data_IF_631008186528
#
_entry.id   IF_631008186528
#
_cell.length_a   1.000
_cell.length_b   1.000
_cell.length_c   1.000
_cell.angle_alpha   90.00
_cell.angle_beta   90.00
_cell.angle_gamma   90.00
#
_symmetry.space_group_name_H-M   'P 1'
#
loop_
_entity.id
_entity.type
_entity.pdbx_description
1 polymer ?
#
# COMPACT_ATOMS: atom_id res chain seq x y z
N UNK A 1 6.39 -7.03 15.32
CA UNK A 1 5.75 -6.09 15.90
C UNK A 1 6.25 -5.82 17.45
N UNK A 2 7.03 -4.67 17.10
CA UNK A 2 7.48 -4.02 18.33
C UNK A 2 6.35 -3.18 19.05
N UNK A 3 5.37 -2.75 18.31
CA UNK A 3 4.34 -1.52 19.28
C UNK A 3 3.55 -2.91 19.73
N UNK A 4 3.19 -2.91 21.45
CA UNK A 4 2.35 -3.27 21.97
C UNK A 4 1.26 -2.10 22.39
N UNK A 5 0.24 -1.86 22.00
CA UNK A 5 -1.24 -1.27 22.37
C UNK A 5 -1.74 -2.12 22.26
N UNK A 6 -3.41 -1.83 22.62
CA UNK A 6 -4.50 -2.26 22.82
C UNK A 6 -5.11 -3.21 21.22
N UNK A 7 -4.40 -1.91 20.63
CA UNK A 7 -4.75 -2.72 19.25
C UNK A 7 -4.46 -3.74 19.03
N UNK A 8 -2.47 -4.28 18.47
CA UNK A 8 -1.81 -4.68 18.40
C UNK A 8 -2.21 -5.86 19.21
N UNK A 9 -2.91 -5.93 20.70
CA UNK A 9 -3.06 -7.10 21.40
C UNK A 9 -4.44 -7.80 20.67
N UNK A 10 -5.43 -6.90 20.79
CA UNK A 10 -6.46 -7.58 20.00
C UNK A 10 -6.25 -8.02 18.94
N UNK A 11 -5.69 -7.22 17.96
CA UNK A 11 -5.60 -7.90 16.74
C UNK A 11 -4.75 -9.45 16.76
N UNK A 12 -3.85 -10.00 17.63
CA UNK A 12 -3.57 -11.23 17.88
C UNK A 12 -4.52 -12.06 18.23
N UNK A 13 -5.64 -11.92 18.89
CA UNK A 13 -6.59 -12.63 19.85
C UNK A 13 -7.93 -13.01 19.41
N UNK A 14 -8.07 -11.81 18.91
CA UNK A 14 -9.71 -12.48 19.05
C UNK A 14 -9.63 -11.38 16.67
N UNK A 15 -10.88 -11.77 16.32
CA UNK A 15 -11.57 -11.79 14.81
C UNK A 15 -11.98 -9.79 15.51
N UNK A 16 -11.14 -9.04 14.50
CA UNK A 16 -12.17 -7.66 14.90
C UNK A 16 -12.87 -7.35 13.57
N UNK A 17 -14.34 -7.04 14.15
CA UNK A 17 -15.35 -6.21 13.24
C UNK A 17 -15.18 -5.57 12.54
N UNK A 18 -14.87 -4.88 11.38
CA UNK A 18 -14.92 -3.46 10.75
C UNK A 18 -16.13 -3.06 10.71
N UNK A 19 -16.38 -1.35 10.32
CA UNK A 19 -17.77 -1.01 10.16
C UNK A 19 -17.70 -1.67 8.37
N UNK A 20 -18.84 -0.47 8.19
CA UNK A 20 -19.40 -0.73 6.74
C UNK A 20 -19.16 0.81 5.63
N UNK A 21 -19.76 0.61 4.65
CA UNK A 21 -19.78 2.10 3.91
C UNK A 21 -19.81 2.99 4.87
N UNK A 22 -19.03 4.15 4.67
CA UNK A 22 -19.50 5.77 5.27
C UNK A 22 -20.21 6.25 4.01
N UNK A 23 -19.64 6.70 3.36
CA UNK A 23 -20.15 7.39 2.20
C UNK A 23 -21.60 7.02 1.65
N UNK A 24 -21.76 5.98 1.49
CA UNK A 24 -23.11 5.56 1.12
C UNK A 24 -24.49 6.33 2.06
N UNK A 25 -23.89 5.54 3.38
CA UNK A 25 -24.86 6.09 4.45
C UNK A 25 -24.87 7.40 4.90
N UNK A 26 -24.09 8.28 4.34
CA UNK A 26 -23.84 9.72 4.32
C UNK A 26 -24.82 10.53 3.27
N UNK A 27 -24.97 9.84 2.25
CA UNK A 27 -25.50 9.85 1.53
C UNK A 27 -27.11 9.93 1.01
N UNK A 28 -27.72 9.00 2.09
CA UNK A 28 -28.98 8.59 2.32
C UNK A 28 -29.23 9.42 3.87
N UNK A 29 -28.39 10.30 4.78
CA UNK A 29 -28.64 11.45 5.16
C UNK A 29 -28.27 13.08 4.87
N UNK A 30 -28.15 12.84 3.52
CA UNK A 30 -28.88 14.21 3.11
C UNK A 30 -27.34 14.58 2.42
N UNK A 31 -26.08 14.36 2.31
CA UNK A 31 -25.14 14.54 1.70
C UNK A 31 -25.46 14.43 0.02
N UNK A 32 -25.16 15.74 -0.29
CA UNK A 32 -26.22 15.77 -1.99
C UNK A 32 -24.14 15.52 -2.57
N UNK A 33 -24.75 15.02 -3.92
CA UNK A 33 -24.01 14.80 -5.03
C UNK A 33 -23.05 16.12 -5.61
N UNK A 34 -21.86 16.07 -5.50
CA UNK A 34 -20.71 17.05 -6.02
C UNK A 34 -19.91 17.48 -4.34
N UNK A 35 -20.47 17.24 -3.32
CA UNK A 35 -19.96 18.14 -1.24
C UNK A 35 -18.66 17.00 -1.39
N UNK A 36 -18.05 17.16 -0.78
CA UNK A 36 -17.06 16.48 -0.23
C UNK A 36 -17.72 16.04 0.70
N UNK A 37 -17.49 14.30 1.51
CA UNK A 37 -17.64 13.61 2.63
C UNK A 37 -17.35 14.24 4.15
N UNK A 38 -15.97 14.63 3.59
CA UNK A 38 -15.03 14.85 4.41
C UNK A 38 -15.57 16.50 5.51
N UNK A 39 -15.80 16.91 4.29
CA UNK A 39 -16.67 18.55 4.63
C UNK A 39 -17.49 18.47 6.29
N UNK A 40 -18.67 17.54 5.92
CA UNK A 40 -19.49 16.57 7.04
C UNK A 40 -18.97 17.01 8.04
N UNK A 41 -17.72 16.67 8.47
CA UNK A 41 -16.65 16.64 10.14
C UNK A 41 -16.71 18.09 10.34
N UNK A 42 -16.92 19.10 9.93
CA UNK A 42 -16.77 20.54 10.25
C UNK A 42 -18.04 20.86 10.06
N UNK A 43 -19.08 20.72 9.00
CA UNK A 43 -20.59 21.09 8.81
C UNK A 43 -21.35 20.35 9.27
N UNK A 44 -21.12 19.13 9.61
CA UNK A 44 -22.24 18.44 10.22
C UNK A 44 -21.59 17.30 10.96
N UNK A 45 -20.94 17.17 12.26
CA UNK A 45 -20.36 16.26 13.06
C UNK A 45 -21.36 15.55 13.33
N UNK A 46 -22.55 15.62 13.68
CA UNK A 46 -23.55 15.14 14.21
C UNK A 46 -23.89 13.73 13.36
N UNK A 47 -24.16 14.22 11.93
CA UNK A 47 -24.64 13.01 11.07
C UNK A 47 -23.43 11.90 10.80
N UNK A 48 -21.92 12.29 10.56
CA UNK A 48 -21.05 12.14 11.10
C UNK A 48 -21.09 10.82 12.04
N UNK A 49 -21.09 11.29 13.48
CA UNK A 49 -20.94 10.54 14.51
C UNK A 49 -22.13 10.06 14.39
N UNK A 50 -23.40 9.83 14.07
CA UNK A 50 -24.54 8.86 14.23
C UNK A 50 -24.30 7.42 13.40
N UNK A 51 -23.08 7.87 12.07
CA UNK A 51 -23.14 6.73 11.29
C UNK A 51 -21.85 5.68 11.66
N UNK A 52 -21.30 6.39 12.45
CA UNK A 52 -20.22 5.54 13.71
C UNK A 52 -20.85 4.92 14.55
N UNK A 53 -21.77 5.36 15.35
CA UNK A 53 -22.43 5.21 16.60
C UNK A 53 -23.78 3.73 16.16
N UNK A 54 -24.28 3.80 15.23
CA UNK A 54 -24.93 2.47 13.96
C UNK A 54 -24.13 1.33 13.84
N UNK A 55 -23.05 1.49 13.08
CA UNK A 55 -21.95 0.45 12.95
C UNK A 55 -21.41 0.22 14.59
N UNK A 56 -21.28 0.56 15.87
CA UNK A 56 -20.69 0.47 16.91
C UNK A 56 -22.45 -0.40 17.34
N UNK A 57 -23.28 0.07 17.41
CA UNK A 57 -24.28 -0.43 17.89
C UNK A 57 -24.38 -1.92 16.81
N UNK A 58 -24.46 -1.52 16.09
CA UNK A 58 -24.14 -3.22 14.90
C UNK A 58 -23.19 -4.16 15.30
N UNK A 59 -22.25 -3.72 15.97
CA UNK A 59 -21.10 -4.87 16.65
C UNK A 59 -19.77 -4.84 16.08
N UNK A 60 -19.79 -3.71 15.24
CA UNK A 60 -18.15 -3.50 15.29
C UNK A 60 -17.85 -2.99 16.31
N UNK A 61 -16.35 -3.57 16.21
CA UNK A 61 -15.08 -3.81 17.37
C UNK A 61 -14.00 -2.31 16.50
N UNK A 62 -14.03 -2.03 15.56
CA UNK A 62 -13.75 -0.65 15.03
C UNK A 62 -14.21 -0.09 13.54
N UNK A 63 -13.97 1.62 13.91
CA UNK A 63 -14.29 2.28 13.02
C UNK A 63 -13.35 3.03 11.65
N UNK A 64 -13.73 3.06 10.47
CA UNK A 64 -12.90 4.26 10.13
C UNK A 64 -13.46 5.45 10.26
N UNK A 65 -12.72 6.41 9.80
CA UNK A 65 -12.61 7.69 10.23
C UNK A 65 -13.33 8.06 9.04
N UNK A 66 -14.10 9.58 8.57
CA UNK A 66 -14.55 9.92 7.82
C UNK A 66 -13.54 10.79 6.75
N UNK A 67 -12.40 10.24 6.71
CA UNK A 67 -11.78 10.99 6.10
C UNK A 67 -10.57 10.11 4.84
N UNK A 68 -11.31 9.30 3.96
CA UNK A 68 -10.83 8.49 2.68
C UNK A 68 -10.42 9.46 1.65
N UNK A 69 -10.86 10.52 1.50
CA UNK A 69 -10.27 11.59 0.65
C UNK A 69 -9.62 12.93 1.28
N UNK A 70 -9.52 13.16 2.45
CA UNK A 70 -9.34 14.31 3.42
C UNK A 70 -7.47 14.67 3.19
N UNK A 71 -6.95 14.55 2.01
CA UNK A 71 -5.81 15.13 1.44
C UNK A 71 -6.13 16.40 0.85
N UNK A 72 -4.72 17.23 0.72
CA UNK A 72 -5.25 18.50 0.17
C UNK A 72 -5.35 18.42 -1.64
N UNK A 73 -5.16 17.69 -2.06
CA UNK A 73 -4.82 17.30 -3.40
C UNK A 73 -6.30 17.23 -3.34
N UNK A 74 -7.04 16.59 -3.32
CA UNK A 74 -8.85 16.13 -3.26
C UNK A 74 -9.33 16.74 -2.69
N UNK A 75 -9.45 18.03 -1.48
CA UNK A 75 -9.93 18.64 -1.19
C UNK A 75 -9.75 19.99 -1.70
N UNK A 76 -9.19 20.26 -2.27
CA UNK A 76 -8.90 21.39 -3.39
C UNK A 76 -9.78 21.56 -4.09
N UNK A 77 -10.30 19.95 -4.69
CA UNK A 77 -11.93 19.96 -5.85
C UNK A 77 -12.23 20.79 -5.36
N UNK A 78 -12.58 20.88 -3.71
CA UNK A 78 -13.99 21.28 -3.52
C UNK A 78 -13.78 22.84 -2.96
N UNK A 79 -12.28 23.88 -2.72
CA UNK A 79 -12.16 24.84 -2.05
C UNK A 79 -11.70 24.18 -0.72
N UNK A 80 -11.34 23.10 -0.24
CA UNK A 80 -11.41 22.63 1.42
C UNK A 80 -9.89 22.56 1.63
N UNK A 81 -8.55 22.62 0.66
CA UNK A 81 -7.56 22.59 0.82
C UNK A 81 -7.00 23.26 1.84
N UNK A 82 -6.85 23.78 2.87
CA UNK A 82 -6.40 24.95 3.78
C UNK A 82 -6.84 23.79 4.83
N UNK A 83 -8.04 23.61 4.81
CA UNK A 83 -8.57 22.80 6.15
C UNK A 83 -8.44 21.67 6.28
N UNK A 84 -7.27 20.70 5.63
CA UNK A 84 -6.82 19.54 5.95
C UNK A 84 -6.56 19.10 7.28
N UNK A 85 -5.86 19.92 8.46
CA UNK A 85 -5.37 19.63 9.75
C UNK A 85 -6.74 19.26 10.58
N UNK A 86 -7.89 20.29 10.25
CA UNK A 86 -9.26 20.56 10.65
C UNK A 86 -9.81 19.83 10.69
N UNK A 87 -10.46 18.73 9.26
CA UNK A 87 -10.83 17.86 8.65
C UNK A 87 -10.76 16.79 9.34
N UNK A 88 -9.48 16.44 9.29
CA UNK A 88 -8.70 15.08 10.02
C UNK A 88 -8.92 15.00 11.33
N UNK A 89 -8.89 15.91 12.21
CA UNK A 89 -8.45 16.32 13.56
C UNK A 89 -10.15 15.83 13.95
N UNK A 90 -10.89 16.52 13.46
CA UNK A 90 -12.24 16.41 13.61
C UNK A 90 -13.06 15.36 13.24
N UNK A 91 -12.53 14.26 12.22
CA UNK A 91 -12.92 13.50 12.11
C UNK A 91 -12.61 12.06 12.79
N UNK A 92 -11.44 12.35 13.19
CA UNK A 92 -10.80 11.30 14.78
C UNK A 92 -11.61 11.68 15.99
N UNK A 93 -12.15 12.75 16.42
CA UNK A 93 -12.70 13.28 17.62
C UNK A 93 -14.00 12.67 17.21
N UNK A 94 -14.61 13.11 16.27
CA UNK A 94 -15.95 12.24 15.93
C UNK A 94 -16.28 11.21 16.20
N UNK A 95 -15.38 10.16 15.70
CA UNK A 95 -15.42 8.44 15.68
C UNK A 95 -14.74 8.32 17.22
N UNK A 96 -14.23 8.60 17.67
CA UNK A 96 -13.72 8.47 19.30
C UNK A 96 -14.94 8.79 20.44
N UNK A 97 -15.87 9.81 20.02
CA UNK A 97 -16.54 10.13 20.54
C UNK A 97 -17.87 8.86 20.60
N UNK A 98 -18.33 8.51 19.18
CA UNK A 98 -18.95 7.54 18.84
C UNK A 98 -18.92 5.97 19.89
N UNK A 99 -17.31 6.09 20.34
CA UNK A 99 -16.95 5.01 20.37
C UNK A 99 -16.58 4.62 22.00
N UNK A 100 -17.16 5.81 22.40
CA UNK A 100 -17.48 5.76 24.03
C UNK A 100 -17.77 5.09 25.02
N UNK A 101 -18.82 4.58 24.20
CA UNK A 101 -20.35 3.44 25.02
C UNK A 101 -19.45 2.24 24.77
N UNK A 102 -18.69 1.64 23.38
CA UNK A 102 -18.46 0.66 23.12
C UNK A 102 -16.91 0.28 23.63
N UNK A 103 -16.12 1.61 23.93
CA UNK A 103 -14.53 1.18 23.76
C UNK A 103 -14.25 0.98 22.68
N UNK A 104 -14.71 1.37 21.89
CA UNK A 104 -14.34 0.51 20.10
C UNK A 104 -12.82 1.10 19.44
N UNK A 105 -12.30 0.55 18.71
CA UNK A 105 -11.13 1.46 18.23
C UNK A 105 -11.43 2.48 16.96
N UNK A 106 -10.49 3.18 16.85
CA UNK A 106 -11.02 4.34 16.40
C UNK A 106 -9.69 3.57 14.44
N UNK A 107 -9.94 4.33 13.64
CA UNK A 107 -8.62 3.77 12.83
C UNK A 107 -8.77 5.11 11.66
N UNK A 108 -7.70 5.85 11.56
CA UNK A 108 -7.02 6.89 10.56
C UNK A 108 -7.70 6.32 9.00
N UNK A 109 -8.48 6.62 8.48
CA UNK A 109 -8.53 6.63 7.18
C UNK A 109 -8.00 7.21 5.93
N UNK A 110 -7.11 6.63 5.09
CA UNK A 110 -6.38 7.19 4.04
C UNK A 110 -6.38 6.49 2.59
N UNK A 111 -7.00 7.15 1.99
CA UNK A 111 -7.42 6.81 0.49
C UNK A 111 -7.00 7.06 -1.04
N UNK A 112 -6.65 6.71 -1.83
CA UNK A 112 -6.21 7.05 -2.88
C UNK A 112 -5.53 8.61 -3.30
N UNK A 113 -4.97 9.42 -3.50
CA UNK A 113 -4.97 11.06 -4.52
C UNK A 113 -5.96 11.56 -5.78
N UNK A 114 -6.31 10.30 -6.22
CA UNK A 114 -6.74 10.03 -7.17
C UNK A 114 -6.08 10.09 -8.53
N UNK A 115 -5.03 10.45 -8.74
CA UNK A 115 -4.14 10.70 -9.27
C UNK A 115 -3.05 10.24 -9.97
N UNK A 116 -2.63 9.54 -10.82
CA UNK A 116 -1.08 8.28 -11.36
C UNK A 116 0.12 8.95 -11.02
N UNK A 117 1.10 8.25 -10.40
CA UNK A 117 1.84 8.94 -10.57
C UNK A 117 3.10 8.94 -11.43
N UNK A 118 4.19 9.79 -12.50
CA UNK A 118 4.81 9.71 -13.43
C UNK A 118 5.60 8.62 -13.35
N UNK A 119 5.39 7.82 -14.64
CA UNK A 119 4.97 8.20 -16.11
C UNK A 119 3.49 8.21 -16.17
N UNK A 120 2.91 7.60 -15.28
CA UNK A 120 0.83 7.20 -15.43
C UNK A 120 0.73 8.60 -15.42
N UNK A 121 0.71 9.27 -14.61
CA UNK A 121 0.68 11.01 -14.55
C UNK A 121 1.40 11.87 -14.40
N UNK A 122 0.12 13.14 -13.84
CA UNK A 122 1.24 14.00 -13.69
C UNK A 122 2.03 14.12 -12.06
N UNK A 123 1.58 12.98 -11.14
CA UNK A 123 1.82 13.48 -10.00
C UNK A 123 3.61 12.97 -9.68
N UNK A 124 4.51 13.39 -9.05
CA UNK A 124 5.82 13.42 -8.28
C UNK A 124 5.81 12.21 -7.51
N UNK A 125 6.75 11.29 -7.15
CA UNK A 125 6.47 10.45 -6.20
C UNK A 125 6.73 11.46 -4.70
N UNK A 126 7.50 12.84 -4.46
CA UNK A 126 7.80 13.67 -3.78
C UNK A 126 6.40 14.18 -3.36
N UNK A 127 5.44 14.77 -4.58
CA UNK A 127 4.34 15.75 -4.10
C UNK A 127 3.08 14.35 -3.38
N UNK A 128 3.23 13.77 -3.79
CA UNK A 128 2.37 12.37 -3.64
C UNK A 128 3.01 12.19 -1.78
N UNK A 129 3.78 11.70 -1.56
CA UNK A 129 4.26 11.83 -0.42
C UNK A 129 4.17 13.07 0.73
N UNK A 130 4.16 13.79 0.18
CA UNK A 130 3.72 15.53 0.51
C UNK A 130 2.25 15.83 1.09
N UNK A 131 1.80 15.18 0.21
CA UNK A 131 0.07 15.03 0.50
C UNK A 131 -0.46 14.01 1.24
N UNK A 132 0.26 13.12 1.50
CA UNK A 132 -0.09 12.00 1.95
C UNK A 132 0.69 12.31 3.69
N UNK A 133 1.71 12.95 3.74
CA UNK A 133 2.43 13.55 5.13
C UNK A 133 1.67 14.27 5.86
N UNK A 134 1.25 15.06 5.02
CA UNK A 134 0.20 16.05 5.81
C UNK A 134 -0.79 15.72 6.64
N UNK A 135 -1.69 14.95 5.45
CA UNK A 135 -3.12 14.11 5.98
C UNK A 135 -2.85 13.18 7.41
N UNK A 136 -1.67 12.50 7.32
CA UNK A 136 -1.14 11.55 8.48
C UNK A 136 -0.65 12.31 9.77
N UNK A 137 -0.07 13.48 9.36
CA UNK A 137 0.27 14.45 10.79
C UNK A 137 -1.21 14.89 11.21
N UNK A 138 -1.89 15.50 10.30
CA UNK A 138 -3.32 15.71 11.14
C UNK A 138 -4.11 14.44 11.82
N UNK A 139 -4.18 13.53 11.62
CA UNK A 139 -4.49 11.88 11.78
C UNK A 139 -3.96 11.79 12.98
N UNK A 140 -2.37 12.15 13.13
CA UNK A 140 -1.66 11.80 14.59
C UNK A 140 -2.03 12.56 15.37
N UNK A 141 -2.13 13.82 15.35
CA UNK A 141 -2.63 14.32 15.80
C UNK A 141 -3.68 13.99 16.83
N UNK A 142 -4.28 13.78 16.41
CA UNK A 142 -5.80 13.01 16.96
C UNK A 142 -5.76 11.85 17.46
N UNK A 143 -4.27 11.32 17.79
CA UNK A 143 -4.37 9.44 18.08
C UNK A 143 -5.26 8.70 17.73
N UNK A 144 -5.22 8.53 16.34
CA UNK A 144 -6.59 7.15 16.39
C UNK A 144 -5.06 6.04 16.93
N UNK A 145 -6.15 4.83 16.86
CA UNK A 145 -5.43 3.88 17.11
C UNK A 145 -4.70 3.05 16.49
N UNK A 146 -4.92 3.19 15.28
CA UNK A 146 -4.29 2.67 14.11
C UNK A 146 -4.39 3.96 12.39
N UNK A 147 -3.49 3.68 11.47
CA UNK A 147 -3.98 4.21 10.51
C UNK A 147 -4.10 2.94 9.62
N UNK A 148 -5.27 3.19 8.30
CA UNK A 148 -5.10 2.60 7.54
C UNK A 148 -5.25 2.99 6.28
N UNK A 149 -4.62 2.26 5.08
CA UNK A 149 -4.55 2.93 3.99
C UNK A 149 -4.86 2.29 2.91
N UNK A 150 -5.92 2.98 2.42
CA UNK A 150 -7.25 2.06 2.41
C UNK A 150 -7.12 2.06 0.44
N UNK A 151 -7.85 1.19 -0.12
CA UNK A 151 -7.81 1.59 -2.07
C UNK A 151 -7.01 1.54 -3.22
N UNK A 152 -5.81 1.94 -2.12
CA UNK A 152 -4.76 1.89 -3.11
C UNK A 152 -4.51 1.23 -4.76
N UNK A 153 -4.54 1.78 -5.68
CA UNK A 153 -4.36 1.20 -7.02
C UNK A 153 -3.11 1.18 -7.71
N UNK A 154 -2.34 1.45 -7.15
CA UNK A 154 -0.77 1.37 -7.48
C UNK A 154 -0.22 1.43 -6.88
N UNK A 155 1.26 0.86 -6.60
CA UNK A 155 2.06 0.02 -5.76
C UNK A 155 3.08 1.02 -5.22
N UNK A 156 3.14 2.29 -6.19
CA UNK A 156 4.07 3.12 -5.80
C UNK A 156 3.54 4.32 -4.96
N UNK A 157 2.08 4.94 -5.41
CA UNK A 157 1.33 5.75 -4.17
C UNK A 157 1.63 4.92 -3.40
N UNK A 158 0.87 3.49 -2.98
CA UNK A 158 0.72 2.95 -1.87
C UNK A 158 2.11 3.33 -1.24
N UNK A 159 3.44 3.00 -1.76
CA UNK A 159 4.93 2.83 -1.03
C UNK A 159 4.98 4.79 -0.63
N UNK A 160 4.73 5.65 -1.35
CA UNK A 160 4.85 7.14 -0.68
C UNK A 160 3.81 6.97 0.51
N UNK A 161 2.16 6.65 0.32
CA UNK A 161 1.19 6.74 1.84
C UNK A 161 1.59 5.66 2.66
N UNK A 162 2.14 4.66 2.67
CA UNK A 162 3.14 4.00 3.85
C UNK A 162 4.14 4.66 4.51
N UNK A 163 5.19 5.39 3.60
CA UNK A 163 6.21 6.20 4.30
C UNK A 163 5.94 7.23 4.89
N UNK A 164 5.31 8.11 4.17
CA UNK A 164 4.39 9.23 4.80
C UNK A 164 3.66 8.79 5.92
N UNK A 165 2.65 8.17 6.03
CA UNK A 165 2.26 7.57 7.89
C UNK A 165 3.33 7.12 8.35
N UNK A 166 4.11 6.56 8.20
CA UNK A 166 5.31 5.97 9.36
C UNK A 166 6.15 7.21 9.77
N UNK A 167 6.54 8.28 9.12
CA UNK A 167 6.95 9.56 9.17
C UNK A 167 5.94 10.37 10.23
N UNK A 168 4.68 10.24 9.73
CA UNK A 168 3.59 11.00 10.62
C UNK A 168 3.19 10.29 12.14
N UNK A 169 3.32 8.91 11.92
CA UNK A 169 2.85 8.45 12.75
C UNK A 169 3.47 7.06 13.28
N UNK A 170 3.63 6.63 14.71
CA UNK A 170 4.60 6.11 15.69
C UNK A 170 3.64 4.46 16.36
N UNK A 171 2.67 4.74 15.40
CA UNK A 171 1.41 3.15 15.82
C UNK A 171 1.36 2.70 14.59
N UNK A 172 0.40 1.31 14.69
CA UNK A 172 0.08 0.01 14.06
C UNK A 172 -0.73 1.02 12.67
N UNK A 173 0.27 0.53 11.82
CA UNK A 173 -0.43 0.95 10.04
C UNK A 173 -0.54 -0.45 9.31
N UNK A 174 -2.27 -0.84 8.76
CA UNK A 174 -2.52 -1.39 7.99
C UNK A 174 -2.51 -1.10 6.66
N UNK A 175 -1.87 -1.40 5.49
CA UNK A 175 -2.02 -1.06 4.27
C UNK A 175 -2.91 -2.07 3.23
N UNK A 176 -3.66 -1.39 2.63
CA UNK A 176 -4.34 -1.98 1.54
C UNK A 176 -4.58 -1.86 0.23
N UNK A 177 -4.26 -2.72 -0.58
CA UNK A 177 -5.01 -2.39 -2.23
C UNK A 177 -6.24 -3.13 -2.90
N UNK A 178 -6.82 -2.60 -3.55
CA UNK A 178 -7.98 -3.11 -4.41
C UNK A 178 -7.73 -3.53 -5.81
N UNK A 179 -8.09 -4.68 -5.53
CA UNK A 179 -7.73 -5.83 -6.95
C UNK A 179 -9.45 -6.14 -7.71
N UNK A 180 -9.13 -6.47 -8.75
CA UNK A 180 -9.99 -6.58 -9.65
C UNK A 180 -10.40 -8.16 -10.33
N UNK A 181 -11.01 -8.05 -10.37
CA UNK A 181 -11.39 -10.12 -11.21
C UNK A 181 -10.80 -10.53 -11.27
N UNK A 182 -9.44 -10.10 -12.14
CA UNK A 182 -8.41 -10.82 -12.29
C UNK A 182 -7.45 -10.96 -11.30
N UNK A 183 -7.82 -10.70 -10.03
CA UNK A 183 -6.77 -10.95 -8.88
C UNK A 183 -5.35 -9.77 -9.24
N UNK A 184 -5.55 -8.78 -9.70
CA UNK A 184 -4.91 -8.33 -10.05
C UNK A 184 -4.99 -6.16 -9.64
N UNK A 185 -4.47 -5.55 -9.27
CA UNK A 185 -4.46 -4.20 -9.63
C UNK A 185 -4.87 -3.39 -10.97
N UNK A 186 -5.35 -2.61 -11.28
CA UNK A 186 -5.62 -1.92 -12.29
C UNK A 186 -4.48 -1.29 -12.54
N UNK A 187 -3.27 -1.60 -11.85
CA UNK A 187 -2.36 -0.80 -12.48
C UNK A 187 -1.17 -2.22 -12.83
N UNK A 188 -1.62 -3.72 -12.44
CA UNK A 188 -1.59 -5.30 -12.98
C UNK A 188 -0.71 -5.76 -11.28
N UNK A 189 -0.62 -4.82 -10.21
CA UNK A 189 -0.24 -5.69 -9.16
C UNK A 189 -0.47 -6.63 -8.58
N UNK A 190 0.57 -7.84 -8.45
CA UNK A 190 -0.29 -9.27 -7.71
C UNK A 190 -0.44 -9.49 -6.31
N UNK A 191 -0.73 -10.16 -5.99
CA UNK A 191 -1.07 -9.95 -4.13
C UNK A 191 0.32 -10.46 -3.96
N UNK A 192 1.21 -11.11 -4.51
CA UNK A 192 2.46 -11.13 -3.96
C UNK A 192 3.52 -10.32 -3.94
N UNK A 193 3.76 -9.32 -5.12
CA UNK A 193 4.17 -8.50 -5.49
C UNK A 193 3.81 -6.92 -4.26
N UNK A 194 2.60 -7.21 -4.49
CA UNK A 194 2.17 -5.90 -3.11
C UNK A 194 2.13 -6.24 -1.76
N UNK A 195 2.26 -7.81 -1.31
CA UNK A 195 2.92 -8.48 -0.17
C UNK A 195 4.23 -8.20 0.12
N UNK A 196 5.07 -8.33 -0.90
CA UNK A 196 6.71 -8.46 -0.96
C UNK A 196 7.00 -6.64 -0.80
N UNK A 197 6.19 -6.02 -0.88
CA UNK A 197 6.67 -4.22 -1.19
C UNK A 197 5.85 -3.65 0.55
N UNK A 198 4.49 -4.27 1.01
CA UNK A 198 4.48 -3.78 1.98
C UNK A 198 5.06 -4.63 3.78
N UNK A 199 5.46 -5.74 3.72
CA UNK A 199 6.62 -6.26 4.35
C UNK A 199 8.17 -5.90 3.97
N UNK A 200 8.13 -4.98 3.02
CA UNK A 200 9.87 -4.50 2.88
C UNK A 200 9.74 -2.88 3.66
N UNK A 201 8.45 -2.48 3.77
CA UNK A 201 8.30 -1.10 4.72
C UNK A 201 7.42 -1.38 6.09
N UNK A 202 7.46 -2.53 6.22
CA UNK A 202 7.28 -3.22 7.73
C UNK A 202 6.18 -2.21 8.83
N UNK A 203 5.02 -2.44 7.75
CA UNK A 203 4.03 -2.61 7.88
C UNK A 203 2.99 -3.30 9.26
N UNK A 204 2.32 -3.30 9.77
CA UNK A 204 1.70 -4.10 11.14
C UNK A 204 0.25 -4.91 10.76
N UNK A 205 -0.16 -4.94 9.43
CA UNK A 205 -1.43 -5.55 8.98
C UNK A 205 -1.11 -5.46 7.27
N UNK A 206 -1.32 -5.94 6.64
CA UNK A 206 -1.82 -5.94 5.10
C UNK A 206 -3.81 -6.66 4.77
N UNK A 207 -4.37 -5.67 3.40
CA UNK A 207 -5.75 -6.08 3.26
C UNK A 207 -5.86 -6.41 2.08
N UNK A 208 -7.14 -6.32 1.43
CA UNK A 208 -8.10 -5.70 0.38
C UNK A 208 -8.73 -5.78 0.71
N UNK A 209 -9.77 -4.34 -0.28
CA UNK A 209 -10.80 -3.79 -0.21
C UNK A 209 -11.57 -3.19 -1.24
N UNK A 210 -12.56 -3.56 -1.39
CA UNK A 210 -13.47 -2.71 -2.48
C UNK A 210 -13.21 -3.81 -3.91
N UNK A 211 -13.64 -3.28 -5.13
CA UNK A 211 -12.98 -3.80 -6.40
C UNK A 211 -13.84 -5.07 -6.60
N UNK A 212 -13.97 -5.81 -5.69
CA UNK A 212 -14.55 -7.62 -5.81
C UNK A 212 -15.61 -7.37 -4.50
N UNK A 213 -16.26 -8.79 -5.04
CA UNK A 213 -17.32 -8.88 -4.17
C UNK A 213 -16.88 -10.31 -3.22
N UNK A 214 -17.97 -10.56 -2.59
CA UNK A 214 -17.73 -12.10 -1.62
C UNK A 214 -17.19 -13.01 -2.09
N UNK A 215 -17.49 -13.31 -3.33
CA UNK A 215 -17.26 -14.50 -4.32
C UNK A 215 -15.91 -14.88 -4.37
N UNK A 216 -15.14 -13.82 -5.15
CA UNK A 216 -13.65 -13.59 -5.20
C UNK A 216 -12.47 -13.34 -4.20
N UNK A 217 -13.67 -12.86 -3.25
CA UNK A 217 -12.34 -12.26 -2.13
C UNK A 217 -11.92 -13.32 -1.37
N UNK A 218 -12.55 -14.29 -1.08
CA UNK A 218 -12.04 -15.77 -0.40
C UNK A 218 -10.71 -16.50 -1.10
N UNK A 219 -10.61 -16.16 -2.66
CA UNK A 219 -9.47 -16.40 -3.50
C UNK A 219 -7.99 -16.02 -3.19
N UNK A 220 -8.18 -14.39 -2.88
CA UNK A 220 -7.15 -13.72 -2.43
C UNK A 220 -6.83 -13.85 -1.16
N UNK A 221 -7.73 -13.68 -0.17
CA UNK A 221 -7.38 -14.06 1.08
C UNK A 221 -6.38 -15.11 1.36
N UNK A 222 -6.99 -16.78 0.48
CA UNK A 222 -6.17 -17.39 0.77
C UNK A 222 -4.53 -17.75 0.29
N UNK A 223 -4.77 -16.63 -0.65
CA UNK A 223 -3.25 -16.44 -1.57
C UNK A 223 -2.14 -15.48 -0.35
N UNK A 224 -3.46 -14.60 0.15
CA UNK A 224 -2.29 -13.68 1.45
C UNK A 224 -1.87 -14.74 2.52
N UNK A 225 -2.56 -15.71 2.91
CA UNK A 225 -2.43 -16.43 4.51
C UNK A 225 -1.36 -17.59 4.02
N UNK A 226 -1.17 -17.80 2.56
CA UNK A 226 -0.48 -18.66 2.32
C UNK A 226 0.91 -18.06 1.90
N UNK A 227 1.28 -16.73 1.82
CA UNK A 227 2.79 -15.78 1.64
C UNK A 227 2.72 -14.89 2.27
N UNK A 228 2.04 -14.59 3.72
CA UNK A 228 2.44 -13.69 4.55
C UNK A 228 2.09 -13.90 5.83
N UNK A 229 2.96 -13.95 6.58
CA UNK A 229 2.32 -13.87 8.48
C UNK A 229 1.48 -12.89 9.17
N UNK A 230 1.94 -11.52 8.40
CA UNK A 230 1.20 -10.14 8.73
C UNK A 230 -0.56 -10.51 8.86
N UNK A 231 -1.24 -9.97 9.68
CA UNK A 231 -2.52 -9.77 10.05
C UNK A 231 -2.95 -9.36 8.71
N UNK A 232 -4.06 -10.12 8.48
CA UNK A 232 -4.89 -9.64 7.22
C UNK A 232 -6.40 -9.05 7.13
N UNK A 233 -6.18 -7.95 6.75
CA UNK A 233 -7.70 -7.13 6.51
C UNK A 233 -8.40 -6.91 5.61
N UNK A 234 -9.48 -7.55 5.91
CA UNK A 234 -10.46 -7.90 4.46
C UNK A 234 -12.27 -7.13 4.48
N UNK A 235 -12.47 -5.89 3.62
CA UNK A 235 -13.45 -5.28 2.90
C UNK A 235 -13.93 -5.22 1.94
N UNK A 236 -14.55 -6.41 1.48
CA UNK A 236 -14.96 -6.54 -0.12
C UNK A 236 -16.00 -5.69 -0.19
N UNK A 237 -16.73 -5.14 -1.44
CA UNK A 237 -18.28 -4.52 -1.47
C UNK A 237 -18.67 -5.62 -1.03
N UNK A 238 -20.55 -5.46 -1.37
CA UNK A 238 -21.93 -5.90 -1.34
C UNK A 238 -21.95 -6.40 -2.59
N UNK A 239 -21.10 -7.33 -2.79
CA UNK A 239 -21.11 -7.49 -4.71
C UNK A 239 -20.42 -6.89 -5.28
N UNK A 240 -20.59 -6.66 -7.01
CA UNK A 240 -19.98 -6.25 -7.98
C UNK A 240 -20.99 -5.04 -8.35
N UNK A 241 -20.71 -3.80 -8.43
CA UNK A 241 -21.90 -2.61 -8.53
C UNK A 241 -22.53 -2.98 -9.60
N UNK A 242 -23.77 -2.62 -10.20
CA UNK A 242 -24.35 -2.72 -11.01
C UNK A 242 -24.98 -1.31 -10.92
N UNK A 243 -24.76 -0.64 -12.90
CA UNK A 243 -25.63 0.40 -13.10
C UNK A 243 -26.94 -0.01 -13.28
N UNK A 244 -28.15 1.03 -12.53
CA UNK A 244 -29.49 0.19 -12.45
C UNK A 244 -30.24 1.58 -12.85
N UNK A 245 -30.89 2.02 -13.90
CA UNK A 245 -31.65 3.33 -14.44
C UNK A 245 -30.64 4.47 -13.08
N UNK A 246 -29.29 4.50 -13.98
CA UNK A 246 -28.65 5.58 -13.52
C UNK A 246 -27.88 5.63 -12.06
N UNK A 247 -28.30 4.96 -11.54
CA UNK A 247 -28.13 4.49 -9.92
C UNK A 247 -27.09 3.28 -10.02
N UNK A 248 -26.10 3.47 -8.90
CA UNK A 248 -25.13 2.25 -9.09
C UNK A 248 -25.70 1.16 -7.53
N UNK A 249 -25.86 -0.10 -8.07
CA UNK A 249 -27.08 -0.71 -7.04
C UNK A 249 -25.70 -1.87 -6.77
N UNK A 250 -25.91 -2.29 -5.85
CA UNK A 250 -25.27 -3.20 -5.12
C UNK A 250 -25.77 -4.35 -4.58
N UNK A 251 -25.91 -5.41 -5.47
CA UNK A 251 -27.04 -6.69 -5.76
C UNK A 251 -26.50 -7.79 -4.16
N UNK A 252 -25.52 -8.40 -4.02
CA UNK A 252 -24.90 -8.85 -2.87
C UNK A 252 -26.01 -9.02 -1.44
N UNK A 253 -26.17 -10.25 -1.33
CA UNK A 253 -26.95 -10.64 0.61
C UNK A 253 -26.32 -10.47 1.48
N UNK A 254 -26.63 -10.48 2.30
CA UNK A 254 -26.32 -10.61 4.04
C UNK A 254 -25.44 -11.98 4.12
N UNK A 255 -26.37 -12.97 3.56
CA UNK A 255 -25.77 -14.39 3.53
C UNK A 255 -24.77 -14.69 2.73
N UNK A 256 -24.49 -14.48 1.42
CA UNK A 256 -23.49 -14.73 0.99
C UNK A 256 -22.35 -13.68 1.41
N UNK A 257 -22.39 -12.86 1.53
CA UNK A 257 -21.04 -11.57 2.43
C UNK A 257 -20.44 -12.05 3.55
N UNK A 258 -21.44 -12.82 4.73
CA UNK A 258 -21.53 -13.48 5.97
C UNK A 258 -20.39 -14.55 5.50
N UNK A 259 -21.24 -15.70 4.66
CA UNK A 259 -20.16 -16.58 4.39
C UNK A 259 -19.38 -16.54 3.89
N UNK A 260 -19.25 -15.71 2.94
CA UNK A 260 -17.02 -14.90 2.63
C UNK A 260 -16.50 -15.11 3.48
N UNK A 261 -17.19 -14.25 4.01
CA UNK A 261 -16.04 -13.55 5.33
C UNK A 261 -15.99 -14.40 6.42
N UNK A 262 -16.81 -15.40 7.00
CA UNK A 262 -16.58 -16.60 7.49
C UNK A 262 -15.27 -17.18 7.17
N UNK A 263 -15.66 -17.74 5.66
CA UNK A 263 -14.25 -18.18 4.82
C UNK A 263 -13.09 -17.29 5.19
N UNK A 264 -13.33 -16.31 4.75
CA UNK A 264 -11.99 -15.24 4.93
C UNK A 264 -10.80 -15.82 6.44
N UNK A 265 -12.05 -15.39 7.30
CA UNK A 265 -11.64 -15.79 9.18
C UNK A 265 -11.02 -17.01 9.28
N UNK A 266 -11.66 -18.33 8.35
CA UNK A 266 -11.17 -19.92 8.14
C UNK A 266 -9.40 -19.95 7.78
N UNK A 267 -9.38 -19.36 6.48
CA UNK A 267 -8.34 -19.38 5.58
C UNK A 267 -7.29 -18.42 6.78
N UNK A 268 -7.87 -17.27 7.22
CA UNK A 268 -7.02 -16.82 8.60
C UNK A 268 -6.44 -14.81 7.90
N UNK A 269 -8.20 -14.33 7.88
CA UNK A 269 -8.06 -13.10 7.89
C UNK A 269 -8.51 -12.97 9.49
N UNK A 270 -7.65 -11.54 9.73
CA UNK A 270 -8.15 -11.20 11.05
C UNK A 270 -8.94 -10.04 11.23
N UNK A 271 -9.05 -8.73 10.45
CA UNK A 271 -9.93 -7.99 10.14
C UNK A 271 -10.52 -7.94 9.06
N UNK A 272 -12.19 -8.14 9.27
CA UNK A 272 -13.47 -8.20 8.51
C UNK A 272 -14.36 -7.35 8.91
N UNK A 273 -15.20 -6.58 7.32
CA UNK A 273 -15.98 -5.73 7.82
C UNK A 273 -16.13 -5.70 6.24
N UNK A 274 -16.86 -4.40 5.49
CA UNK A 274 -17.59 -3.92 4.43
C UNK A 274 -17.37 -2.72 3.75
N UNK A 275 -16.89 -3.20 2.39
CA UNK A 275 -17.24 -1.45 1.87
C UNK A 275 -17.90 -0.65 1.06
N UNK A 276 -18.32 -0.89 -0.16
CA UNK A 276 -19.48 -0.20 -0.87
C UNK A 276 -20.41 -1.14 -0.78
N UNK A 277 -21.74 -0.18 -0.47
CA UNK A 277 -23.05 -1.07 -0.45
C UNK A 277 -23.44 -1.89 1.04
N UNK A 278 -22.36 -1.80 1.76
CA UNK A 278 -22.40 -2.82 3.12
C UNK A 278 -22.86 -1.52 4.30
N UNK A 279 -24.11 -1.56 4.52
CA UNK A 279 -24.99 -0.77 5.84
C UNK A 279 -24.38 -1.63 7.06
N UNK A 280 -25.33 -1.00 8.20
CA UNK A 280 -24.89 -1.56 9.66
C UNK A 280 -25.79 -3.30 9.84
N UNK A 281 -26.56 -3.63 8.61
CA UNK A 281 -27.31 -5.06 8.95
C UNK A 281 -26.37 -5.67 8.82
N UNK A 282 -25.07 -5.76 7.44
CA UNK A 282 -24.47 -6.61 7.02
C UNK A 282 -23.05 -6.95 8.18
N UNK A 283 -23.38 -5.88 9.34
CA UNK A 283 -22.46 -5.35 9.92
C UNK A 283 -22.44 -6.52 11.30
N UNK A 284 -23.94 -6.28 11.35
CA UNK A 284 -24.70 -7.32 12.64
C UNK A 284 -24.69 -8.20 12.35
N UNK A 285 -25.15 -9.01 11.43
CA UNK A 285 -25.14 -10.33 10.95
C UNK A 285 -23.49 -11.16 10.28
N UNK A 286 -22.65 -10.55 10.47
CA UNK A 286 -21.37 -10.32 10.24
C UNK A 286 -20.85 -10.97 12.32
N UNK A 287 -20.70 -9.81 12.54
CA UNK A 287 -20.62 -9.94 14.29
C UNK A 287 -20.71 -10.74 14.89
N UNK A 288 -22.44 -11.31 14.79
CA UNK A 288 -23.28 -12.62 15.26
C UNK A 288 -22.66 -13.68 14.70
N UNK A 289 -22.37 -14.02 13.48
CA UNK A 289 -21.51 -15.21 12.75
C UNK A 289 -20.39 -15.62 13.63
N UNK A 290 -19.22 -14.29 13.86
CA UNK A 290 -17.76 -14.46 14.05
C UNK A 290 -17.96 -14.37 16.04
N UNK A 291 -18.63 -13.73 16.03
CA UNK A 291 -18.68 -14.06 17.93
C UNK A 291 -17.50 -15.16 18.83
N UNK A 292 -17.10 -14.51 19.45
CA UNK A 292 -15.93 -15.39 20.13
C UNK A 292 -15.03 -16.42 19.20
N UNK A 293 -14.93 -16.09 17.88
CA UNK A 293 -14.01 -16.82 16.79
C UNK A 293 -12.67 -16.30 17.48
N UNK A 294 -11.48 -16.88 17.07
CA UNK A 294 -10.22 -16.61 17.44
C UNK A 294 -9.03 -16.54 15.95
N UNK A 295 -8.67 -15.64 15.93
CA UNK A 295 -7.95 -15.71 14.34
C UNK A 295 -7.02 -17.12 14.27
N UNK A 296 -6.74 -17.07 13.71
CA UNK A 296 -5.83 -18.38 12.77
C UNK A 296 -4.36 -18.18 12.64
N UNK A 297 -3.81 -19.01 13.70
CA UNK A 297 -2.23 -18.90 14.52
C UNK A 297 -1.82 -19.52 12.33
N UNK A 298 -0.67 -18.19 12.33
CA UNK A 298 -0.03 -18.65 11.31
C UNK A 298 1.26 -18.99 11.11
N UNK A 299 2.46 -19.37 10.63
CA UNK A 299 3.65 -19.60 10.66
C UNK A 299 4.69 -18.92 9.54
N UNK A 300 5.39 -18.02 10.47
CA UNK A 300 6.18 -17.25 9.55
C UNK A 300 7.20 -18.12 8.48
N UNK A 301 7.27 -18.04 7.67
CA UNK A 301 8.53 -18.81 6.68
C UNK A 301 9.52 -18.41 6.83
N UNK A 302 10.26 -18.76 7.58
CA UNK A 302 12.11 -18.27 7.48
C UNK A 302 12.70 -19.20 6.16
N UNK A 303 13.45 -18.05 5.81
CA UNK A 303 14.59 -18.37 4.92
C UNK A 303 13.70 -18.36 3.42
N UNK A 304 12.84 -17.39 2.97
CA UNK A 304 12.43 -16.89 1.69
C UNK A 304 12.62 -15.18 1.48
N UNK A 305 13.93 -14.74 0.49
CA UNK A 305 14.47 -13.52 0.16
C UNK A 305 13.40 -13.36 -1.13
N UNK A 306 12.82 -11.87 -1.21
CA UNK A 306 11.95 -11.76 -1.99
C UNK A 306 12.41 -10.45 -2.62
N UNK A 307 12.19 -10.45 -3.82
CA UNK A 307 12.29 -9.33 -4.75
C UNK A 307 11.72 -8.75 -5.64
N UNK A 308 10.69 -7.38 -6.30
CA UNK A 308 9.54 -7.42 -6.94
C UNK A 308 9.67 -5.93 -7.97
N UNK A 309 9.57 -6.39 -9.05
CA UNK A 309 8.29 -5.66 -9.64
C UNK A 309 7.06 -4.98 -9.74
N UNK A 310 6.46 -4.51 -10.03
CA UNK A 310 5.22 -3.82 -10.08
C UNK A 310 4.53 -5.09 -9.73
N UNK A 311 4.58 -5.71 -10.90
CA UNK A 311 3.65 -7.02 -11.61
C UNK A 311 4.11 -8.21 -11.34
N UNK A 312 5.59 -8.78 -10.51
CA UNK A 312 6.15 -10.09 -10.42
C UNK A 312 7.50 -9.69 -9.70
N UNK A 313 7.08 -10.82 -8.63
CA UNK A 313 8.19 -11.38 -7.65
C UNK A 313 9.22 -12.24 -7.75
N UNK A 314 10.31 -12.10 -7.56
CA UNK A 314 11.51 -13.18 -7.21
C UNK A 314 11.24 -13.55 -6.10
N UNK A 315 10.96 -15.29 -5.56
CA UNK A 315 11.06 -15.50 -4.71
C UNK A 315 13.03 -16.56 -4.68
N UNK A 316 13.23 -15.93 -3.94
CA UNK A 316 14.85 -17.01 -3.19
C UNK A 316 14.51 -17.66 -2.21
N UNK A 317 15.12 -18.85 -2.67
CA UNK A 317 14.88 -19.98 -1.31
C UNK A 317 16.08 -20.60 -1.32
N UNK A 318 16.80 -21.78 -0.57
CA UNK A 318 17.43 -22.15 -0.36
C UNK A 318 17.23 -24.06 -1.44
N UNK A 319 16.13 -23.73 -2.12
CA UNK A 319 16.12 -24.69 -3.00
C UNK A 319 15.69 -23.95 -4.80
N UNK A 320 15.99 -22.72 -4.72
CA UNK A 320 16.07 -21.73 -5.77
C UNK A 320 17.22 -22.44 -6.75
N UNK A 321 17.00 -22.10 -8.13
CA UNK A 321 18.12 -22.96 -8.50
C UNK A 321 19.27 -21.43 -8.86
N UNK A 322 20.16 -21.36 -10.03
CA UNK A 322 21.06 -20.17 -9.62
C UNK A 322 20.31 -18.57 -10.23
N UNK A 323 20.03 -17.88 -9.55
CA UNK A 323 19.63 -16.54 -10.06
C UNK A 323 20.63 -15.71 -10.82
N UNK A 324 20.26 -15.29 -11.39
CA UNK A 324 20.76 -14.52 -13.05
C UNK A 324 20.51 -13.20 -13.04
N UNK A 325 21.14 -12.41 -12.85
CA UNK A 325 20.97 -10.99 -13.20
C UNK A 325 21.88 -9.89 -13.86
N UNK A 326 20.79 -9.73 -14.83
CA UNK A 326 21.51 -9.33 -16.36
C UNK A 326 22.68 -8.21 -16.00
N UNK A 327 23.58 -7.69 -16.42
CA UNK A 327 24.54 -6.92 -15.99
C UNK A 327 24.99 -5.73 -17.32
N UNK A 328 23.98 -5.73 -18.36
CA UNK A 328 24.44 -4.79 -19.61
C UNK A 328 23.84 -3.65 -19.29
N UNK A 329 23.50 -2.88 -18.58
CA UNK A 329 22.33 -1.92 -18.46
C UNK A 329 23.59 -1.08 -17.53
N UNK A 330 24.46 -1.31 -18.55
CA UNK A 330 25.87 -0.44 -17.77
C UNK A 330 26.55 0.41 -18.81
N UNK A 331 26.79 1.82 -18.76
CA UNK A 331 27.62 2.37 -19.31
C UNK A 331 29.28 2.27 -19.22
N UNK A 332 29.40 1.77 -18.24
CA UNK A 332 30.97 1.53 -18.48
C UNK A 332 31.35 0.38 -19.16
N UNK A 333 32.47 1.19 -20.07
CA UNK A 333 33.24 0.57 -21.05
C UNK A 333 32.57 0.21 -22.43
N UNK A 334 31.28 0.41 -22.50
CA UNK A 334 30.66 0.41 -23.54
C UNK A 334 30.22 1.76 -24.12
N UNK A 335 31.06 2.12 -24.99
CA UNK A 335 31.12 2.77 -26.10
C UNK A 335 29.90 3.71 -26.70
N UNK A 336 28.98 2.74 -27.34
CA UNK A 336 27.66 2.62 -28.20
C UNK A 336 26.99 3.32 -27.23
N UNK A 337 26.50 2.58 -26.01
CA UNK A 337 26.02 2.90 -24.92
C UNK A 337 26.21 4.27 -24.25
N UNK A 338 27.59 4.74 -24.48
CA UNK A 338 27.46 6.10 -23.33
C UNK A 338 27.38 6.92 -24.41
N UNK A 339 27.16 7.02 -25.74
CA UNK A 339 27.06 7.88 -27.07
C UNK A 339 25.85 7.83 -26.63
N UNK A 340 25.14 6.71 -26.90
CA UNK A 340 23.54 6.97 -27.13
C UNK A 340 22.67 7.81 -25.73
N UNK A 341 23.42 7.48 -24.83
CA UNK A 341 23.21 7.98 -23.24
C UNK A 341 23.37 9.72 -23.21
N UNK A 342 24.67 9.78 -23.57
CA UNK A 342 25.23 11.36 -23.94
C UNK A 342 24.17 12.26 -24.67
N UNK A 343 22.84 11.45 -25.60
CA UNK A 343 22.35 12.36 -26.83
C UNK A 343 20.92 11.96 -26.21
N UNK A 344 21.04 11.49 -24.91
CA UNK A 344 19.38 11.13 -24.72
C UNK A 344 18.92 10.56 -24.74
N UNK A 345 19.54 9.64 -25.40
CA UNK A 345 18.85 8.22 -26.53
C UNK A 345 18.85 6.83 -25.61
N UNK A 346 17.81 6.44 -25.41
CA UNK A 346 17.72 5.29 -24.19
C UNK A 346 16.99 3.71 -25.37
N UNK A 347 16.99 4.19 -26.64
CA UNK A 347 17.07 2.73 -27.38
C UNK A 347 17.67 1.77 -27.11
N UNK A 348 18.53 1.50 -27.06
CA UNK A 348 19.72 0.90 -25.93
C UNK A 348 19.24 -0.07 -24.66
N UNK A 349 18.87 0.81 -24.27
CA UNK A 349 18.81 0.45 -22.71
C UNK A 349 17.32 -0.20 -22.77
N UNK A 350 16.38 -0.09 -23.69
CA UNK A 350 14.90 -1.02 -23.47
C UNK A 350 15.92 -2.05 -24.27
N UNK A 351 16.30 -2.36 -25.25
CA UNK A 351 16.47 -3.26 -26.50
C UNK A 351 17.49 -4.55 -25.25
N UNK A 352 18.56 -4.23 -24.53
CA UNK A 352 19.15 -4.93 -23.38
C UNK A 352 18.24 -4.99 -22.51
N UNK A 353 17.11 -4.52 -22.03
CA UNK A 353 16.26 -4.69 -21.00
C UNK A 353 15.91 -6.01 -21.72
N UNK A 354 15.14 -6.18 -22.77
CA UNK A 354 14.33 -7.15 -23.23
C UNK A 354 15.26 -8.42 -23.62
N UNK A 355 16.45 -8.43 -24.19
CA UNK A 355 17.13 -9.19 -24.35
C UNK A 355 17.88 -10.22 -23.44
N UNK A 356 18.25 -9.23 -22.26
CA UNK A 356 18.65 -10.10 -20.99
C UNK A 356 17.44 -11.01 -20.72
N UNK A 357 16.00 -10.51 -20.38
CA UNK A 357 15.42 -11.28 -19.61
C UNK A 357 14.83 -12.70 -20.75
N UNK A 358 14.76 -11.98 -22.17
CA UNK A 358 14.67 -13.13 -23.06
C UNK A 358 15.56 -14.59 -22.98
N UNK A 359 17.25 -14.13 -22.44
CA UNK A 359 18.16 -14.80 -22.23
C UNK A 359 18.15 -15.46 -20.97
N UNK A 360 16.74 -14.79 -19.94
CA UNK A 360 16.86 -16.08 -18.94
C UNK A 360 17.63 -15.35 -17.67
N UNK A 361 17.48 -13.59 -17.93
CA UNK A 361 17.54 -12.91 -16.61
C UNK A 361 16.80 -12.97 -15.78
N UNK A 362 17.01 -12.79 -14.44
CA UNK A 362 15.61 -12.76 -13.20
C UNK A 362 15.64 -11.62 -12.76
N UNK A 363 16.51 -11.06 -13.37
CA UNK A 363 16.67 -9.42 -12.53
C UNK A 363 17.59 -8.57 -13.35
N UNK A 364 17.12 -7.47 -13.50
CA UNK A 364 17.99 -6.46 -14.43
C UNK A 364 18.97 -5.45 -12.97
N UNK A 365 20.08 -5.29 -13.59
CA UNK A 365 21.13 -4.44 -12.92
C UNK A 365 21.07 -3.12 -13.69
N UNK A 366 20.87 -2.23 -13.41
CA UNK A 366 20.61 -0.72 -13.87
C UNK A 366 22.02 0.10 -13.38
N UNK A 367 22.74 0.59 -14.05
CA UNK A 367 23.75 1.72 -13.75
C UNK A 367 23.45 2.59 -14.92
N UNK A 368 23.63 4.07 -14.43
CA UNK A 368 23.88 5.13 -15.14
C UNK A 368 24.93 5.72 -14.66
N UNK A 369 25.90 5.54 -13.98
CA UNK A 369 26.80 6.31 -14.30
C UNK A 369 28.01 6.50 -15.34
N UNK A 370 27.96 7.88 -16.00
CA UNK A 370 28.29 8.68 -17.41
C UNK A 370 29.21 9.45 -16.83
N UNK A 371 30.23 9.62 -17.12
CA UNK A 371 31.12 10.87 -16.47
C UNK A 371 30.76 12.39 -17.16
N UNK A 372 30.53 13.48 -16.67
CA UNK A 372 30.17 14.41 -16.76
C UNK A 372 28.85 14.56 -17.17
N UNK A 373 28.33 13.57 -16.51
CA UNK A 373 26.30 14.14 -16.83
C UNK A 373 25.60 13.74 -15.51
N UNK A 374 24.85 14.02 -15.98
CA UNK A 374 23.75 13.99 -14.48
C UNK A 374 22.99 12.74 -14.50
N UNK A 375 23.84 11.80 -13.74
CA UNK A 375 23.21 10.03 -13.29
C UNK A 375 22.19 10.17 -12.89
N UNK A 376 21.50 11.32 -11.67
CA UNK A 376 20.50 10.97 -11.26
C UNK A 376 19.09 11.12 -12.26
N UNK A 377 19.19 12.20 -13.03
CA UNK A 377 18.05 12.28 -14.36
C UNK A 377 18.18 11.40 -15.39
N UNK A 378 19.60 10.61 -15.47
CA UNK A 378 19.33 9.75 -16.26
C UNK A 378 19.09 8.08 -16.00
N UNK A 379 19.58 8.04 -14.37
CA UNK A 379 18.48 6.60 -13.83
C UNK A 379 17.46 7.03 -13.65
N UNK A 380 16.90 7.79 -13.59
CA UNK A 380 15.32 8.40 -13.49
C UNK A 380 14.63 8.24 -14.75
N UNK A 381 15.00 8.49 -15.94
CA UNK A 381 14.30 7.91 -17.20
C UNK A 381 15.17 6.46 -17.61
N UNK A 382 16.21 6.05 -17.38
CA UNK A 382 16.51 4.45 -17.53
C UNK A 382 15.54 3.51 -16.36
N UNK A 383 15.15 3.55 -15.06
CA UNK A 383 14.05 3.36 -14.60
C UNK A 383 12.64 3.08 -15.44
N UNK A 384 12.27 4.55 -15.52
CA UNK A 384 11.17 4.13 -16.45
C UNK A 384 11.04 3.19 -17.41
N UNK A 385 12.19 3.71 -18.06
CA UNK A 385 11.98 2.65 -19.61
C UNK A 385 12.37 1.29 -19.11
N UNK A 386 13.29 0.59 -18.18
CA UNK A 386 13.28 -0.63 -17.95
C UNK A 386 11.83 -1.39 -17.16
N UNK A 387 11.51 -0.45 -16.13
CA UNK A 387 10.40 -1.09 -15.80
C UNK A 387 8.77 -1.34 -17.00
N UNK A 388 8.28 -0.16 -17.69
CA UNK A 388 8.03 -0.12 -18.79
C UNK A 388 8.02 -1.15 -20.15
N UNK A 389 9.63 -1.58 -20.03
CA UNK A 389 9.84 -2.65 -20.64
C UNK A 389 9.71 -4.28 -20.76
N UNK A 390 10.00 -4.36 -19.93
CA UNK A 390 10.34 -5.58 -18.51
C UNK A 390 9.57 -5.74 -17.24
N UNK A 391 8.91 -7.24 -17.22
CA UNK A 391 8.55 -7.54 -15.51
C UNK A 391 9.41 -7.59 -14.22
N UNK A 392 10.76 -8.13 -14.55
CA UNK A 392 11.55 -8.60 -13.60
C UNK A 392 11.74 -7.43 -12.52
N UNK A 393 12.23 -7.71 -11.27
CA UNK A 393 12.60 -6.82 -10.39
C UNK A 393 14.06 -6.00 -10.94
N UNK A 394 14.65 -4.94 -10.38
CA UNK A 394 15.68 -4.33 -10.31
C UNK A 394 16.53 -4.40 -9.50
N UNK A 395 18.02 -4.56 -9.72
CA UNK A 395 19.15 -4.02 -9.26
C UNK A 395 19.50 -3.20 -9.44
N UNK A 396 18.98 -1.91 -8.47
CA UNK A 396 20.01 -0.37 -8.78
C UNK A 396 21.43 -0.29 -8.41
N UNK A 397 22.73 0.48 -9.45
CA UNK A 397 23.71 0.23 -9.37
C UNK A 397 24.14 1.49 -9.27
N UNK A 398 24.77 1.82 -8.39
CA UNK A 398 25.37 3.23 -8.45
C UNK A 398 26.12 3.36 -6.92
N UNK A 399 27.32 4.87 -7.31
CA UNK A 399 27.91 5.08 -6.26
C UNK A 399 27.52 6.17 -5.14
N UNK A 400 26.60 7.09 -5.83
CA UNK A 400 25.85 8.02 -5.58
C UNK A 400 24.42 7.42 -4.53
N UNK A 401 24.81 8.17 -3.09
CA UNK A 401 23.39 7.72 -2.09
C UNK A 401 22.36 8.79 -2.53
N UNK A 402 22.88 9.67 -3.38
CA UNK A 402 21.86 10.89 -4.02
C UNK A 402 20.59 10.16 -4.62
N UNK A 403 21.44 9.33 -5.68
CA UNK A 403 21.19 8.41 -6.98
C UNK A 403 20.59 7.48 -6.46
N UNK A 404 20.81 6.50 -5.78
CA UNK A 404 20.19 5.25 -4.74
C UNK A 404 18.94 5.73 -4.48
N UNK A 405 18.83 6.62 -3.61
CA UNK A 405 17.73 7.44 -2.74
C UNK A 405 16.40 8.05 -3.96
N UNK A 406 16.70 8.58 -5.00
CA UNK A 406 16.18 8.83 -5.88
C UNK A 406 15.40 7.76 -6.70
N UNK A 407 16.57 6.89 -6.99
CA UNK A 407 16.25 5.33 -7.62
C UNK A 407 15.19 4.56 -6.63
N UNK A 408 15.08 4.54 -5.51
CA UNK A 408 14.46 4.37 -4.79
C UNK A 408 13.42 4.16 -4.69
N UNK A 409 12.91 5.30 -4.70
CA UNK A 409 11.12 6.16 -4.89
C UNK A 409 10.69 6.03 -6.31
N UNK A 410 10.99 5.88 -6.92
CA UNK A 410 10.85 5.66 -8.45
C UNK A 410 10.98 3.93 -8.79
N UNK A 411 11.23 3.46 -8.02
CA UNK A 411 10.68 2.28 -8.31
C UNK A 411 10.17 1.37 -7.95
N UNK A 412 9.19 0.86 -9.19
CA UNK A 412 7.92 0.33 -9.04
C UNK A 412 8.09 -1.06 -7.81
N UNK A 413 8.02 -1.11 -7.54
CA UNK A 413 8.47 -2.65 -6.43
C UNK A 413 9.63 -2.85 -5.15
N UNK A 414 9.92 -4.03 -4.85
CA UNK A 414 11.31 -3.97 -4.34
C UNK A 414 12.46 -4.37 -5.11
N UNK A 415 13.48 -3.30 -5.29
CA UNK A 415 14.98 -3.60 -5.82
C UNK A 415 16.11 -4.05 -4.79
N UNK A 416 16.62 -4.48 -5.61
CA UNK A 416 17.79 -4.74 -4.94
C UNK A 416 19.04 -3.13 -5.08
N UNK A 417 19.73 -3.17 -3.91
CA UNK A 417 20.88 -2.06 -4.17
C UNK A 417 22.16 -2.62 -4.55
N UNK A 418 22.66 -2.42 -5.37
CA UNK A 418 24.14 -2.52 -5.46
C UNK A 418 25.20 -1.22 -5.44
N UNK A 419 26.39 -1.13 -4.34
CA UNK A 419 25.81 -2.16 -3.16
C UNK A 419 26.33 -1.27 -2.31
N UNK A 420 26.32 -2.50 -0.73
CA UNK A 420 26.85 -1.36 0.28
C UNK A 420 28.31 -2.24 0.49
N UNK A 421 29.13 -1.98 0.51
CA UNK A 421 30.67 -1.80 1.40
C UNK A 421 30.73 -1.73 3.02
N UNK A 422 31.57 -2.69 3.44
CA UNK A 422 31.80 -2.41 5.04
C UNK A 422 32.26 -1.35 5.75
N UNK A 423 32.42 -0.11 5.05
CA UNK A 423 33.02 1.18 5.59
C UNK A 423 32.10 1.28 6.43
N UNK A 424 32.35 2.15 7.23
CA UNK A 424 31.12 2.22 8.66
C UNK A 424 30.27 3.73 8.02
N UNK A 425 30.65 4.58 7.38
CA UNK A 425 30.57 5.99 6.97
C UNK A 425 29.21 5.61 5.13
N UNK A 426 29.66 4.81 4.68
CA UNK A 426 28.94 4.08 3.74
C UNK A 426 27.90 3.43 4.40
N UNK A 427 27.91 2.50 5.42
CA UNK A 427 26.72 1.67 5.83
C UNK A 427 25.51 2.90 6.29
N UNK A 428 26.13 3.33 7.42
CA UNK A 428 25.47 4.41 7.83
C UNK A 428 24.41 5.54 7.00
N UNK A 429 25.05 6.02 5.90
CA UNK A 429 24.42 6.37 5.09
C UNK A 429 23.40 5.88 4.28
N UNK A 430 24.02 4.15 3.68
CA UNK A 430 22.75 3.64 2.66
C UNK A 430 21.88 2.71 3.79
N UNK A 431 22.00 2.55 4.91
CA UNK A 431 21.19 1.36 5.31
C UNK A 431 19.42 2.10 5.75
N UNK A 432 20.10 3.39 6.49
CA UNK A 432 18.81 3.73 6.48
C UNK A 432 17.78 4.25 5.36
N UNK A 433 18.40 4.64 4.17
CA UNK A 433 17.52 4.84 3.26
C UNK A 433 17.32 3.69 2.38
N UNK A 434 17.76 2.23 2.66
CA UNK A 434 17.39 1.10 2.13
C UNK A 434 16.62 0.22 2.83
N UNK A 435 16.51 0.77 4.48
CA UNK A 435 14.86 0.27 5.13
C UNK A 435 14.21 1.39 5.01
N UNK A 436 14.45 2.95 4.98
CA UNK A 436 13.05 3.19 4.40
C UNK A 436 12.60 3.13 3.48
N UNK A 437 13.11 2.92 2.26
CA UNK A 437 12.20 2.71 1.32
C UNK A 437 12.18 0.89 0.87
N UNK A 438 12.44 0.17 1.72
CA UNK A 438 12.41 -1.15 1.29
C UNK A 438 12.97 -1.78 0.54
N UNK A 439 14.25 -1.60 0.75
CA UNK A 439 14.78 -2.34 -0.41
C UNK A 439 15.81 -3.47 0.10
N UNK A 440 16.28 -4.50 -0.69
CA UNK A 440 17.36 -5.18 -0.21
C UNK A 440 18.39 -4.50 -0.60
N UNK A 441 19.95 -5.31 -0.36
CA UNK A 441 21.24 -4.99 -0.93
C UNK A 441 22.53 -5.62 -0.90
N UNK A 442 23.27 -5.44 -1.58
CA UNK A 442 24.16 -6.25 -1.68
C UNK A 442 25.39 -6.03 -1.12
N UNK A 443 26.09 -6.95 -0.18
CA UNK A 443 26.98 -6.47 1.20
C UNK A 443 28.24 -7.06 0.33
N UNK A 444 28.84 -5.97 -0.03
CA UNK A 444 30.59 -6.52 -0.36
C UNK A 444 31.27 -6.89 0.38
N UNK A 445 31.95 -7.89 0.39
CA UNK A 445 33.36 -7.95 1.51
C UNK A 445 34.27 -7.12 1.49
N UNK A 446 34.46 -5.49 1.57
CA UNK A 446 35.68 -4.41 1.39
C UNK A 446 35.14 -3.78 2.55
N UNK A 447 36.37 -3.55 3.77
CA UNK A 447 36.25 -2.01 4.57
C UNK A 447 37.00 -1.54 4.38
N UNK A 448 37.14 -0.45 5.14
CA UNK A 448 38.45 0.51 5.16
C UNK A 448 39.75 -0.23 5.32
N UNK A 449 40.02 -1.26 5.40
CA UNK A 449 41.35 -2.27 5.88
C UNK A 449 41.18 -3.15 4.26
N UNK A 450 40.30 -3.11 2.94
CA UNK A 450 40.20 -3.85 2.03
C UNK A 450 39.28 -4.99 1.95
N UNK A 451 39.50 -6.29 1.22
CA UNK A 451 38.41 -7.20 1.09
C UNK A 451 38.82 -8.15 2.06
#
# INVERSE_FOLDING_TARGET
MTINSRFTRALRNHILILDGAMGTLLHERGLKHGQAPEELNLANPAIVQSVHADYYAAGADMVLTNTFGATRKKLDDFGLGESVSDINTAAVKIARKAAEKTNGFVAGDIGPLGSYLTPLGPLSFDEAYGFFREQAQALASAKPDCLIIETMSDIRELKAAIIAAKDAFHGPIIAQMTFTETNTTVTGTDPLSFITVAESLDVHGIGLNCGIGPGQVTSLVKQFTEKTHLPISVKPNRGIPQLVNRQTIYPGTIDEFVTSLSACVTFGANLVGGCCGTDPSFIQALAQKLKNKKPRKRSKKTAITRFSSRVKTLEITPRSPLIIIGERINPTGRKILQQELSQNNFTRVRSDAKAQVEAGAHMLDVNMGLPAHDEKTLMEKALQIVQSAVQVPLCIDSASTDVLEHALKNCEGKPLVNSVSGEQEKMSALLPIIKRYGAGFIGLLIDENGI
#
